data_IF_034792646283
#
_entry.id   IF_034792646283
#
_cell.length_a   1.000
_cell.length_b   1.000
_cell.length_c   1.000
_cell.angle_alpha   90.00
_cell.angle_beta   90.00
_cell.angle_gamma   90.00
#
_symmetry.space_group_name_H-M   'P 1'
#
loop_
_entity.id
_entity.type
_entity.pdbx_description
1 polymer ?
#
# COMPACT_ATOMS: atom_id res chain seq x y z
N UNK A 1 -7.88 2.14 -1.49
CA UNK A 1 -6.69 1.10 -0.62
C UNK A 1 -7.29 0.29 -0.15
N UNK A 2 -7.17 -0.97 -0.77
CA UNK A 2 -7.87 -2.33 -0.75
C UNK A 2 -7.30 -2.83 0.58
N UNK A 3 -8.22 -3.19 1.60
CA UNK A 3 -7.44 -3.62 2.84
C UNK A 3 -7.38 -5.09 2.68
N UNK A 4 -6.01 -5.56 2.67
CA UNK A 4 -6.18 -7.20 2.88
C UNK A 4 -5.88 -7.63 4.53
N UNK A 5 -6.04 -8.43 5.15
CA UNK A 5 -6.00 -9.76 5.61
C UNK A 5 -4.49 -10.26 5.44
N UNK A 6 -3.30 -9.96 5.74
CA UNK A 6 -2.57 -10.72 5.64
C UNK A 6 -2.15 -11.93 6.47
N UNK A 7 -2.34 -13.25 6.05
CA UNK A 7 -1.77 -14.11 6.89
C UNK A 7 -0.70 -14.21 6.51
N UNK A 8 0.30 -13.80 7.30
CA UNK A 8 1.87 -14.20 6.39
C UNK A 8 2.67 -14.03 7.99
N UNK A 9 3.72 -15.27 8.29
CA UNK A 9 3.63 -15.51 9.45
C UNK A 9 4.99 -14.18 9.90
N UNK A 10 3.65 -14.12 10.88
CA UNK A 10 3.91 -12.99 12.37
C UNK A 10 5.15 -14.08 13.16
N UNK A 11 6.65 -13.48 12.95
CA UNK A 11 7.19 -14.07 14.04
C UNK A 11 6.88 -13.47 14.81
N UNK A 12 6.76 -14.16 15.90
CA UNK A 12 5.87 -14.21 17.33
C UNK A 12 6.90 -13.33 17.98
N UNK A 13 6.86 -11.98 18.75
CA UNK A 13 7.29 -11.31 19.92
C UNK A 13 6.04 -11.86 20.98
N UNK A 14 6.75 -12.83 21.26
CA UNK A 14 6.34 -14.04 23.37
C UNK A 14 6.84 -12.46 23.71
N UNK A 15 6.09 -11.92 24.75
CA UNK A 15 6.16 -11.91 26.06
C UNK A 15 7.27 -10.21 26.37
N UNK A 16 7.22 -9.22 25.88
CA UNK A 16 7.60 -8.17 26.02
C UNK A 16 7.08 -7.05 27.46
N UNK A 17 7.56 -6.92 28.63
CA UNK A 17 7.22 -6.64 29.48
C UNK A 17 6.52 -4.80 29.13
N UNK A 18 4.84 -4.97 29.84
CA UNK A 18 3.96 -3.83 29.58
C UNK A 18 4.54 -2.45 30.03
N UNK A 19 6.00 -2.68 30.94
CA UNK A 19 5.93 -1.63 32.03
C UNK A 19 7.44 -0.76 31.68
N UNK A 20 7.68 -0.15 31.07
CA UNK A 20 8.77 0.81 30.61
C UNK A 20 7.51 1.95 29.60
N UNK A 21 8.68 3.35 30.89
CA UNK A 21 7.43 4.27 30.52
C UNK A 21 8.15 4.85 29.33
N UNK A 22 8.02 4.17 27.92
CA UNK A 22 7.90 4.38 26.44
C UNK A 22 6.90 4.69 25.80
N UNK A 23 5.77 3.57 26.55
CA UNK A 23 4.96 3.07 25.50
C UNK A 23 3.54 4.51 25.86
N UNK A 24 4.04 5.71 25.71
CA UNK A 24 2.17 6.59 25.52
C UNK A 24 2.08 6.04 24.42
N UNK A 25 0.37 5.46 24.35
CA UNK A 25 -0.21 5.41 23.46
C UNK A 25 -0.25 6.47 22.36
N UNK A 26 0.40 6.45 21.20
CA UNK A 26 0.12 7.76 20.58
C UNK A 26 -1.32 7.88 19.82
N UNK A 27 -2.15 8.93 19.25
CA UNK A 27 -2.94 8.99 18.56
C UNK A 27 -3.51 7.77 17.63
N UNK A 28 -2.05 8.07 16.91
CA UNK A 28 -2.41 7.12 15.37
C UNK A 28 -2.52 5.32 16.59
N UNK A 29 -1.67 5.07 17.38
CA UNK A 29 -2.39 3.86 17.75
C UNK A 29 -3.75 3.76 18.09
N UNK A 30 -3.71 4.56 18.72
CA UNK A 30 -6.13 4.69 19.67
C UNK A 30 -6.17 4.40 18.06
N UNK A 31 -6.16 5.15 16.75
CA UNK A 31 -6.88 5.30 15.77
C UNK A 31 -6.90 3.29 15.40
N UNK A 32 -6.02 3.25 15.07
CA UNK A 32 -5.49 1.84 14.55
C UNK A 32 -6.60 0.69 15.86
N UNK A 33 -5.88 0.71 16.34
CA UNK A 33 -7.16 -0.29 17.47
C UNK A 33 -8.22 0.06 17.30
N UNK A 34 -9.02 1.03 17.35
CA UNK A 34 -10.52 1.64 16.59
C UNK A 34 -10.98 1.12 15.53
N UNK A 35 -9.89 0.37 14.89
CA UNK A 35 -10.28 0.22 13.78
C UNK A 35 -10.39 -1.14 13.26
N UNK A 36 -9.93 -2.03 14.48
CA UNK A 36 -8.94 -3.41 14.26
C UNK A 36 -7.96 -3.51 13.01
N UNK A 37 -7.29 -2.65 13.18
CA UNK A 37 -6.37 -2.75 12.52
C UNK A 37 -4.98 -3.23 13.45
N UNK A 38 -4.08 -4.19 13.16
CA UNK A 38 -2.62 -4.36 13.73
C UNK A 38 -1.66 -3.41 13.88
N UNK A 39 -1.31 -2.51 14.29
CA UNK A 39 0.14 -1.71 13.62
C UNK A 39 1.22 -2.57 14.13
N UNK A 40 1.89 -3.00 13.04
CA UNK A 40 3.50 -3.55 13.21
C UNK A 40 4.61 -2.44 12.82
N UNK A 41 5.68 -2.13 13.70
CA UNK A 41 6.51 -1.44 13.10
C UNK A 41 7.56 -2.04 12.67
N UNK A 42 8.36 -2.14 11.72
CA UNK A 42 9.92 -2.56 11.28
C UNK A 42 10.98 -2.19 12.09
N UNK A 43 11.44 -3.50 12.63
CA UNK A 43 12.91 -3.46 13.71
C UNK A 43 13.56 -2.44 13.02
N UNK A 44 14.34 -1.85 14.18
CA UNK A 44 15.27 -0.99 13.99
C UNK A 44 16.63 -1.66 13.22
N UNK A 45 17.08 -1.42 11.94
CA UNK A 45 18.42 -2.05 11.41
C UNK A 45 17.95 -2.58 10.55
N UNK A 46 16.96 -3.26 10.37
CA UNK A 46 16.48 -3.78 9.03
C UNK A 46 15.58 -3.21 7.92
N UNK A 47 17.10 -2.36 7.03
CA UNK A 47 15.93 -1.62 6.28
C UNK A 47 15.00 -2.77 5.15
N UNK A 48 15.61 -3.42 4.51
CA UNK A 48 15.11 -4.75 3.86
C UNK A 48 13.53 -4.95 3.92
N UNK A 49 13.02 -4.88 4.58
CA UNK A 49 11.55 -5.01 5.35
C UNK A 49 10.96 -3.77 4.43
N UNK A 50 11.25 -2.93 4.34
CA UNK A 50 10.28 -1.77 3.67
C UNK A 50 10.79 -1.53 2.08
N UNK A 51 11.20 -2.51 1.51
CA UNK A 51 11.79 -2.34 -0.28
C UNK A 51 10.95 -2.43 -0.76
N UNK A 52 9.87 -2.97 -0.39
CA UNK A 52 8.93 -2.83 -1.81
C UNK A 52 7.97 -1.40 -1.57
N UNK A 53 8.16 -0.56 -0.36
CA UNK A 53 7.48 0.67 -0.39
C UNK A 53 9.17 1.67 -1.16
N UNK A 54 9.71 1.52 -0.42
CA UNK A 54 10.79 2.29 -1.40
C UNK A 54 10.90 1.50 -2.70
N UNK A 55 11.23 0.92 -3.47
CA UNK A 55 10.75 0.17 -4.93
C UNK A 55 9.98 1.11 -5.84
N UNK A 56 8.53 1.18 -5.17
CA UNK A 56 7.58 1.85 -5.33
C UNK A 56 7.79 3.25 -5.64
N UNK A 57 8.32 3.82 -4.40
CA UNK A 57 8.45 5.77 -4.45
C UNK A 57 9.28 5.95 -5.45
N UNK A 58 10.33 4.95 -5.62
CA UNK A 58 11.65 4.99 -6.77
C UNK A 58 10.68 5.04 -8.11
N UNK A 59 9.99 4.41 -8.54
CA UNK A 59 9.44 4.25 -9.36
C UNK A 59 8.66 5.45 -10.00
N UNK A 60 7.77 5.69 -8.82
CA UNK A 60 6.95 7.32 -8.99
C UNK A 60 7.88 8.20 -9.48
N UNK A 61 8.87 8.78 -8.75
CA UNK A 61 10.03 10.14 -8.60
C UNK A 61 10.69 9.64 -10.22
N UNK A 62 11.13 8.95 -10.94
CA UNK A 62 11.20 7.89 -11.59
C UNK A 62 10.66 8.33 -13.17
N UNK A 63 9.08 8.30 -12.54
CA UNK A 63 7.86 8.46 -13.55
C UNK A 63 7.67 10.29 -13.70
N UNK A 64 7.70 10.82 -12.39
CA UNK A 64 7.22 12.34 -12.28
C UNK A 64 8.49 13.37 -12.20
N UNK A 65 8.91 13.04 -10.89
CA UNK A 65 10.01 14.60 -10.77
C UNK A 65 11.46 14.43 -11.06
N UNK A 66 11.87 13.45 -11.18
CA UNK A 66 12.87 13.56 -12.13
C UNK A 66 13.15 13.57 -13.76
N UNK A 67 11.78 13.37 -14.01
CA UNK A 67 11.61 13.75 -15.73
C UNK A 67 10.53 15.42 -15.91
N UNK A 68 9.88 15.68 -15.17
CA UNK A 68 9.24 17.00 -15.44
C UNK A 68 9.27 18.11 -13.89
N UNK A 69 9.66 18.89 -14.71
CA UNK A 69 9.56 20.35 -13.72
C UNK A 69 8.38 20.82 -13.79
N UNK A 70 7.60 21.12 -12.57
CA UNK A 70 6.15 21.65 -12.24
C UNK A 70 6.74 22.81 -11.73
N UNK A 71 5.76 24.30 -11.85
CA UNK A 71 5.34 25.11 -11.10
C UNK A 71 4.44 25.29 -10.05
N UNK A 72 3.68 24.37 -9.77
CA UNK A 72 2.86 24.50 -8.73
C UNK A 72 2.71 23.17 -8.25
N UNK A 73 2.57 23.04 -6.87
CA UNK A 73 1.88 21.52 -6.63
C UNK A 73 0.57 20.93 -7.34
N UNK A 74 -0.12 21.81 -7.56
CA UNK A 74 -1.44 21.37 -8.43
C UNK A 74 -1.06 20.25 -9.43
N UNK A 75 0.16 20.42 -10.30
CA UNK A 75 0.61 20.06 -12.03
C UNK A 75 1.04 18.68 -11.12
N UNK A 76 1.85 18.71 -9.91
CA UNK A 76 2.49 17.32 -9.59
C UNK A 76 1.04 16.51 -9.43
N UNK A 77 -0.14 17.56 -8.56
CA UNK A 77 -1.13 16.24 -8.12
C UNK A 77 -1.73 15.47 -9.31
N UNK A 78 -2.37 16.56 -10.31
CA UNK A 78 -2.89 15.69 -11.36
C UNK A 78 -2.17 14.55 -12.08
N UNK A 79 -1.03 14.82 -11.77
CA UNK A 79 0.17 14.19 -13.31
C UNK A 79 0.24 12.75 -12.20
N UNK A 80 0.36 13.21 -10.48
CA UNK A 80 0.67 11.86 -9.82
C UNK A 80 -0.66 10.88 -9.92
N UNK A 81 -1.84 11.60 -10.19
CA UNK A 81 -3.83 10.78 -10.00
C UNK A 81 -3.06 10.16 -11.74
N UNK A 82 -2.56 10.77 -12.82
CA UNK A 82 -2.97 9.86 -14.03
C UNK A 82 -1.99 8.73 -13.99
N UNK A 83 -0.71 8.95 -13.24
CA UNK A 83 0.39 7.89 -13.22
C UNK A 83 -0.46 6.64 -12.06
N UNK A 84 -1.18 7.46 -11.32
CA UNK A 84 -2.06 6.08 -10.29
C UNK A 84 -2.89 5.75 -11.42
N UNK A 85 -4.01 5.92 -12.11
CA UNK A 85 -4.91 5.41 -12.72
C UNK A 85 -3.71 4.83 -13.83
N UNK A 86 -2.70 4.86 -14.33
CA UNK A 86 -2.53 3.97 -15.73
C UNK A 86 -1.55 3.28 -15.30
N UNK A 87 -0.97 2.85 -13.92
CA UNK A 87 -0.05 2.12 -13.34
C UNK A 87 -1.05 0.91 -13.40
N UNK A 88 -1.72 1.43 -12.08
CA UNK A 88 -2.82 0.44 -11.89
C UNK A 88 -3.95 -0.46 -12.77
N UNK A 89 -4.45 0.42 -13.56
CA UNK A 89 -5.23 -0.23 -14.51
C UNK A 89 -4.53 -0.33 -16.23
N UNK A 90 -3.56 0.24 -16.80
CA UNK A 90 -3.37 0.04 -17.82
C UNK A 90 -2.24 -0.53 -17.68
N UNK A 91 -1.03 -0.76 -16.89
CA UNK A 91 0.13 -0.80 -16.93
C UNK A 91 0.00 -2.96 -16.69
N UNK A 92 0.68 -3.14 -17.71
CA UNK A 92 0.92 -5.21 -17.20
C UNK A 92 1.92 -4.97 -16.88
N UNK A 93 1.97 -5.82 -15.64
CA UNK A 93 3.52 -6.09 -15.29
C UNK A 93 4.03 -7.63 -14.95
N UNK A 94 4.93 -7.67 -15.67
CA UNK A 94 5.87 -9.23 -15.88
C UNK A 94 5.62 -9.88 -14.39
N UNK A 95 6.44 -9.51 -13.67
CA UNK A 95 6.37 -9.90 -12.20
C UNK A 95 4.75 -10.37 -11.44
N UNK A 96 3.66 -10.37 -12.00
CA UNK A 96 1.81 -10.45 -11.91
C UNK A 96 1.63 -11.11 -13.09
N UNK A 97 2.84 -11.76 -14.30
CA UNK A 97 2.05 -12.77 -15.16
C UNK A 97 1.70 -11.85 -15.95
N UNK A 98 1.83 -10.37 -16.39
CA UNK A 98 0.77 -9.52 -17.32
C UNK A 98 0.01 -9.08 -16.93
N UNK A 99 -0.60 -9.29 -16.06
CA UNK A 99 -1.76 -8.85 -15.49
C UNK A 99 -1.49 -7.28 -14.87
N UNK A 100 -2.42 -6.18 -14.75
CA UNK A 100 -2.11 -5.18 -14.41
C UNK A 100 -2.32 -5.48 -12.93
N UNK A 101 -1.84 -4.38 -11.89
CA UNK A 101 -2.11 -4.15 -10.21
C UNK A 101 -3.61 -4.27 -9.90
N UNK A 102 -4.81 -4.32 -10.70
CA UNK A 102 -6.19 -4.34 -10.48
C UNK A 102 -6.26 -5.74 -10.73
N UNK A 103 -6.42 -6.39 -12.35
CA UNK A 103 -6.52 -7.34 -12.44
C UNK A 103 -6.11 -8.77 -11.65
N UNK A 104 -4.89 -8.32 -11.36
CA UNK A 104 -4.23 -8.93 -10.21
C UNK A 104 -5.18 -9.22 -8.50
N UNK A 105 -5.30 -7.96 -8.54
CA UNK A 105 -5.82 -7.82 -6.79
C UNK A 105 -7.66 -8.19 -7.18
N UNK A 106 -8.33 -8.33 -8.40
CA UNK A 106 -9.46 -8.64 -8.57
C UNK A 106 -9.01 -10.28 -8.58
N UNK A 107 -7.87 -11.08 -8.78
CA UNK A 107 -7.92 -12.32 -9.16
C UNK A 107 -7.85 -12.97 -7.79
N UNK A 108 -7.15 -12.48 -6.81
CA UNK A 108 -6.71 -12.93 -5.68
C UNK A 108 -7.75 -12.58 -4.90
N UNK A 109 -8.88 -11.78 -5.14
CA UNK A 109 -10.44 -11.25 -4.36
C UNK A 109 -11.09 -12.67 -4.57
N UNK A 110 -11.27 -12.94 -5.75
CA UNK A 110 -11.99 -14.60 -6.36
C UNK A 110 -11.76 -15.33 -5.80
N UNK A 111 -10.30 -15.41 -6.05
CA UNK A 111 -10.01 -16.63 -4.93
C UNK A 111 -9.68 -17.11 -3.67
N UNK A 112 -9.41 -15.92 -3.16
CA UNK A 112 -9.38 -15.60 -1.40
C UNK A 112 -10.02 -14.80 -0.65
N UNK A 113 -11.14 -14.48 -0.98
CA UNK A 113 -12.47 -13.33 -0.67
C UNK A 113 -12.22 -12.91 0.82
N UNK A 114 -11.55 -13.86 1.87
CA UNK A 114 -11.76 -13.36 2.96
C UNK A 114 -10.18 -12.84 3.58
N UNK A 115 -9.31 -12.74 2.49
CA UNK A 115 -7.80 -12.22 2.78
C UNK A 115 -8.64 -10.82 2.36
N UNK A 116 -9.82 -10.07 2.34
CA UNK A 116 -10.14 -8.35 2.06
C UNK A 116 -11.17 -7.88 3.24
N UNK A 117 -10.78 -7.03 3.03
CA UNK A 117 -12.17 -6.35 4.29
C UNK A 117 -13.02 -5.56 3.34
N UNK A 118 -12.77 -5.13 2.40
CA UNK A 118 -13.60 -4.50 1.10
C UNK A 118 -13.63 -5.15 -0.01
N UNK A 119 -14.73 -5.55 -0.71
CA UNK A 119 -14.84 -5.87 -2.26
C UNK A 119 -13.79 -4.81 -3.17
N UNK A 120 -12.94 -5.25 -3.79
CA UNK A 120 -12.04 -4.15 -4.98
C UNK A 120 -12.68 -3.75 -6.31
N UNK A 121 -13.45 -4.71 -6.41
CA UNK A 121 -14.41 -4.51 -7.75
C UNK A 121 -15.15 -3.04 -7.92
N UNK A 122 -15.62 -2.30 -6.87
CA UNK A 122 -16.05 -0.83 -7.00
C UNK A 122 -15.12 -0.09 -7.40
N UNK A 123 -13.66 -0.38 -7.86
CA UNK A 123 -13.08 0.81 -7.91
C UNK A 123 -12.59 0.79 -9.70
N UNK A 124 -13.04 0.42 -10.31
CA UNK A 124 -13.09 0.41 -11.69
C UNK A 124 -13.21 1.73 -12.04
N UNK A 125 -12.24 3.00 -12.47
CA UNK A 125 -13.00 4.08 -12.69
C UNK A 125 -13.58 3.72 -14.54
N UNK A 126 -14.87 4.10 -14.21
CA UNK A 126 -16.12 4.18 -14.67
C UNK A 126 -15.41 4.70 -16.47
N UNK A 127 -16.32 4.38 -17.72
CA UNK A 127 -15.67 4.77 -18.77
C UNK A 127 -15.37 7.06 -18.82
N UNK A 128 -14.04 7.23 -19.16
CA UNK A 128 -13.66 8.46 -18.75
C UNK A 128 -14.35 9.37 -20.01
N UNK A 129 -15.47 10.31 -19.71
CA UNK A 129 -16.12 10.75 -20.84
C UNK A 129 -15.90 12.00 -21.03
#
# INVERSE_FOLDING_TARGET
MVRCRDRDDADQLDGGNRNTAWSRQMRFDMICEANDIEHRLTKPNHPWTNGQVERMNRTIKEATVKRFHYESHEQLRVHLADFMVAYNFARRLKTLSGLTPYEYIAKIWTSEPDRFIVDPIHQMPGLNT
#
